data_IF_299940409750
#
_entry.id   IF_299940409750
#
_cell.length_a   1.000
_cell.length_b   1.000
_cell.length_c   1.000
_cell.angle_alpha   90.00
_cell.angle_beta   90.00
_cell.angle_gamma   90.00
#
_symmetry.space_group_name_H-M   'P 1'
#
loop_
_entity.id
_entity.type
_entity.pdbx_description
1 polymer ?
#
# COMPACT_ATOMS: atom_id res chain seq x y z
N UNK A 1 22.61 -0.99 -4.48
CA UNK A 1 21.78 0.23 -5.08
C UNK A 1 20.04 0.39 -4.99
N UNK A 2 19.98 0.46 -4.28
CA UNK A 2 18.33 0.90 -4.02
C UNK A 2 18.06 1.56 -5.54
N UNK A 3 17.65 1.26 -6.18
CA UNK A 3 16.80 1.74 -7.48
C UNK A 3 15.92 2.87 -7.17
N UNK A 4 15.68 3.76 -7.46
CA UNK A 4 13.95 4.50 -7.09
C UNK A 4 12.79 3.90 -8.02
N UNK A 5 12.27 3.70 -7.40
CA UNK A 5 10.94 3.20 -7.84
C UNK A 5 9.93 3.39 -8.86
N UNK A 6 10.37 4.96 -9.48
CA UNK A 6 9.75 5.25 -10.84
C UNK A 6 10.76 5.01 -11.68
N UNK A 7 11.76 5.26 -11.49
CA UNK A 7 12.91 5.06 -12.86
C UNK A 7 12.92 3.75 -12.95
N UNK A 8 13.18 2.81 -12.42
CA UNK A 8 12.61 1.27 -12.16
C UNK A 8 11.50 0.89 -12.67
N UNK A 9 10.11 1.27 -12.38
CA UNK A 9 8.97 1.01 -13.17
C UNK A 9 9.31 1.78 -14.43
N UNK A 10 9.37 2.97 -15.30
CA UNK A 10 9.88 3.27 -16.15
C UNK A 10 10.73 2.70 -17.21
N UNK A 11 11.69 2.35 -16.45
CA UNK A 11 13.45 1.31 -16.89
C UNK A 11 12.28 0.10 -17.40
N UNK A 12 11.37 -0.91 -16.89
CA UNK A 12 11.06 -1.99 -16.98
C UNK A 12 9.68 -2.07 -17.71
N UNK A 13 9.44 -0.85 -18.43
CA UNK A 13 8.28 -0.45 -18.71
C UNK A 13 7.09 -0.91 -18.04
N UNK A 14 6.42 -0.77 -17.15
CA UNK A 14 5.61 -1.81 -16.12
C UNK A 14 4.35 -1.18 -16.77
N UNK A 15 3.87 -2.31 -17.41
CA UNK A 15 2.51 -2.39 -17.47
C UNK A 15 0.99 -2.20 -16.39
N UNK A 16 0.32 -1.15 -16.20
CA UNK A 16 -0.83 -1.27 -15.28
C UNK A 16 -2.01 -1.57 -15.83
N UNK A 17 -3.11 -1.31 -15.39
CA UNK A 17 -4.24 -1.98 -15.67
C UNK A 17 -4.61 -1.27 -16.94
N UNK A 18 -5.39 -2.31 -18.04
CA UNK A 18 -5.13 -1.89 -19.68
C UNK A 18 -4.59 -1.36 -20.54
N UNK A 19 -3.13 -2.01 -20.06
CA UNK A 19 -2.44 -2.81 -20.93
C UNK A 19 -1.15 -0.77 -20.82
N UNK A 20 -1.69 0.26 -20.36
CA UNK A 20 -0.81 1.79 -20.34
C UNK A 20 0.62 1.23 -19.68
N UNK A 21 1.13 1.78 -20.06
CA UNK A 21 3.11 1.60 -20.04
C UNK A 21 3.09 3.13 -18.84
N UNK A 22 3.59 2.78 -17.08
CA UNK A 22 3.94 3.13 -16.45
C UNK A 22 5.06 4.91 -16.85
N UNK A 23 4.40 5.68 -16.48
CA UNK A 23 4.89 7.00 -16.94
C UNK A 23 4.73 7.94 -16.18
N UNK A 24 5.74 8.94 -15.94
CA UNK A 24 5.67 10.55 -14.83
C UNK A 24 4.97 11.39 -15.86
N UNK A 25 4.45 11.01 -16.91
CA UNK A 25 3.78 12.23 -17.98
C UNK A 25 3.09 12.93 -17.59
N UNK A 26 2.61 13.89 -17.41
CA UNK A 26 1.14 14.41 -16.82
C UNK A 26 1.06 14.08 -15.28
N UNK A 27 1.98 13.42 -14.52
CA UNK A 27 2.02 13.07 -13.25
C UNK A 27 3.13 13.26 -12.20
N UNK A 28 3.57 14.17 -12.44
CA UNK A 28 5.09 14.44 -12.00
C UNK A 28 5.69 14.45 -10.78
N UNK A 29 3.99 14.80 -9.70
CA UNK A 29 4.12 14.75 -8.40
C UNK A 29 4.10 13.77 -7.62
N UNK A 30 3.71 12.45 -8.65
CA UNK A 30 4.02 10.90 -8.20
C UNK A 30 5.39 10.55 -7.59
N UNK A 31 6.74 11.71 -8.53
CA UNK A 31 7.82 11.11 -8.23
C UNK A 31 7.92 11.72 -6.97
N UNK A 32 7.89 13.05 -6.42
CA UNK A 32 7.71 13.22 -5.28
C UNK A 32 7.38 12.34 -3.97
N UNK A 33 6.12 11.97 -3.79
CA UNK A 33 5.64 10.82 -3.64
C UNK A 33 5.98 9.50 -3.19
N UNK A 34 6.48 8.97 -4.30
CA UNK A 34 7.57 7.90 -4.64
C UNK A 34 8.74 7.91 -3.80
N UNK A 35 9.03 9.19 -3.57
CA UNK A 35 10.54 8.56 -3.32
C UNK A 35 10.81 9.40 -1.74
N UNK A 36 9.76 9.49 -1.27
CA UNK A 36 9.18 10.28 0.09
C UNK A 36 9.62 9.61 1.10
N UNK A 37 10.96 10.21 1.72
CA UNK A 37 11.11 8.81 2.92
C UNK A 37 10.91 9.08 4.15
N UNK A 38 9.64 9.71 4.46
CA UNK A 38 8.67 10.13 6.03
C UNK A 38 8.39 8.86 6.49
N UNK A 39 8.51 8.53 7.70
CA UNK A 39 7.92 7.59 8.42
C UNK A 39 6.61 7.39 8.44
N UNK A 40 6.04 8.38 8.28
CA UNK A 40 4.39 8.49 8.10
C UNK A 40 4.02 9.48 6.89
N UNK A 41 3.53 8.56 5.73
CA UNK A 41 3.02 9.73 4.90
C UNK A 41 1.62 9.36 4.51
N UNK A 42 1.18 10.65 4.34
CA UNK A 42 -0.35 10.81 4.27
C UNK A 42 -0.91 11.03 2.89
N UNK A 43 -2.02 10.68 1.80
CA UNK A 43 -2.57 11.11 0.38
C UNK A 43 -3.58 11.52 0.79
N UNK A 44 -4.02 12.78 0.60
CA UNK A 44 -4.93 13.00 0.03
C UNK A 44 -5.57 13.06 -0.82
N UNK A 45 -6.59 12.27 -1.52
CA UNK A 45 -6.49 11.57 -3.05
C UNK A 45 -7.81 11.82 -3.54
N UNK A 46 -8.21 12.38 -4.87
CA UNK A 46 -9.07 12.42 -5.45
C UNK A 46 -9.49 10.93 -6.23
N UNK A 47 -10.93 10.83 -6.59
CA UNK A 47 -10.77 9.33 -7.49
C UNK A 47 -10.06 9.11 -8.60
N UNK A 48 -9.90 8.23 -8.37
CA UNK A 48 -8.57 7.68 -10.31
C UNK A 48 -7.45 8.74 -10.33
N UNK A 49 -6.75 9.14 -9.24
CA UNK A 49 -5.75 9.58 -9.51
C UNK A 49 -4.40 9.13 -9.25
N UNK A 50 -4.18 7.79 -9.51
CA UNK A 50 -3.41 6.81 -9.66
C UNK A 50 -2.45 6.44 -8.68
N UNK A 51 -2.83 6.80 -7.59
CA UNK A 51 -2.09 6.72 -6.26
C UNK A 51 -2.21 5.55 -5.56
N UNK A 52 -3.46 4.49 -5.47
CA UNK A 52 -2.98 3.36 -5.01
C UNK A 52 -2.35 2.19 -5.66
N UNK A 53 -2.33 2.37 -6.97
CA UNK A 53 -1.59 1.45 -8.29
C UNK A 53 -0.17 2.35 -7.67
N UNK A 54 0.33 3.21 -7.12
CA UNK A 54 1.93 3.71 -6.84
C UNK A 54 2.64 3.16 -6.07
N UNK A 55 1.33 3.17 -5.15
CA UNK A 55 2.08 2.59 -3.64
C UNK A 55 1.56 0.90 -3.86
N UNK A 56 1.19 0.43 -4.89
CA UNK A 56 1.38 -1.13 -5.23
C UNK A 56 2.89 -1.20 -5.87
N UNK A 57 3.49 -0.16 -6.63
CA UNK A 57 4.48 -0.60 -7.21
C UNK A 57 5.22 -0.55 -6.26
N UNK A 58 5.33 0.68 -5.77
CA UNK A 58 6.58 1.06 -4.24
C UNK A 58 6.72 -0.06 -3.35
N UNK A 59 5.41 -0.51 -2.77
CA UNK A 59 5.28 -2.10 -1.99
C UNK A 59 5.97 -3.24 -3.05
N UNK A 60 5.79 -3.63 -3.91
CA UNK A 60 6.54 -4.73 -4.67
C UNK A 60 8.27 -4.32 -5.46
N UNK A 61 8.16 -2.98 -5.43
CA UNK A 61 9.42 -2.35 -5.38
C UNK A 61 10.59 -3.03 -4.29
N UNK A 62 10.30 -2.58 -3.09
CA UNK A 62 10.37 -2.39 -1.83
C UNK A 62 10.91 -3.57 -1.62
N UNK A 63 10.09 -4.87 -1.79
CA UNK A 63 10.19 -5.88 -1.69
C UNK A 63 11.58 -7.01 -2.21
N UNK A 64 11.43 -6.66 -3.72
CA UNK A 64 12.19 -6.82 -4.82
C UNK A 64 13.67 -6.47 -4.53
N UNK A 65 13.97 -4.95 -4.03
CA UNK A 65 15.15 -4.44 -3.69
C UNK A 65 15.68 -4.80 -2.11
N UNK A 66 14.90 -5.59 -1.18
CA UNK A 66 15.51 -6.34 -0.16
C UNK A 66 15.07 -4.91 0.89
N UNK A 67 14.26 -3.79 0.21
CA UNK A 67 13.72 -2.80 1.24
C UNK A 67 13.60 -3.45 2.84
N UNK A 68 12.40 -3.71 2.57
CA UNK A 68 11.51 -3.99 3.45
C UNK A 68 11.55 -5.64 3.89
N UNK A 69 12.68 -6.52 4.42
CA UNK A 69 13.03 -7.62 4.90
C UNK A 69 11.64 -8.00 5.69
N UNK A 70 11.23 -7.54 6.68
CA UNK A 70 10.29 -8.05 7.32
C UNK A 70 8.72 -8.01 6.47
N UNK A 71 9.05 -7.22 5.43
CA UNK A 71 7.34 -7.42 4.79
C UNK A 71 7.02 -6.18 4.73
N UNK A 72 5.85 -6.37 3.69
CA UNK A 72 4.95 -4.90 3.57
C UNK A 72 3.29 -5.46 3.73
N UNK A 73 2.79 -4.75 4.71
CA UNK A 73 0.96 -5.28 5.53
C UNK A 73 0.44 -4.34 4.23
N UNK A 74 -1.02 -4.59 3.33
CA UNK A 74 -1.77 -3.62 2.64
C UNK A 74 -2.90 -4.26 3.30
N UNK A 75 -3.67 -2.86 3.80
CA UNK A 75 -5.03 -3.13 4.39
C UNK A 75 -6.01 -2.30 3.99
N UNK A 76 -7.25 -3.30 3.35
CA UNK A 76 -8.40 -2.30 3.48
C UNK A 76 -9.34 -2.45 4.40
N UNK A 77 -10.44 -1.64 4.26
CA UNK A 77 -11.21 -1.86 5.19
C UNK A 77 -12.31 -2.93 5.24
N UNK A 78 -12.25 -4.00 4.20
CA UNK A 78 -12.91 -5.42 4.38
C UNK A 78 -12.06 -6.42 3.61
N UNK A 79 -12.48 -7.59 3.82
CA UNK A 79 -11.75 -8.97 3.49
C UNK A 79 -12.15 -9.20 1.74
N UNK A 80 -13.68 -8.72 1.44
CA UNK A 80 -14.05 -8.14 0.06
C UNK A 80 -13.28 -7.15 -0.63
N UNK A 81 -13.01 -6.23 -0.19
CA UNK A 81 -12.35 -5.23 -1.21
C UNK A 81 -10.97 -5.99 -1.72
N UNK A 82 -10.64 -6.18 -0.10
CA UNK A 82 -8.95 -7.52 -0.46
C UNK A 82 -8.89 -8.28 -1.78
N UNK A 83 -10.01 -9.15 -1.54
CA UNK A 83 -10.23 -10.37 -2.35
C UNK A 83 -10.48 -9.65 -3.85
N UNK A 84 -11.25 -8.24 -4.26
CA UNK A 84 -11.04 -8.11 -5.59
C UNK A 84 -10.36 -6.88 -5.89
N UNK A 85 -9.31 -5.95 -4.97
CA UNK A 85 -8.16 -5.68 -5.08
C UNK A 85 -6.60 -6.74 -6.06
N UNK A 86 -7.07 -8.26 -4.52
CA UNK A 86 -6.05 -8.40 -5.49
C UNK A 86 -6.42 -9.44 -6.94
N UNK A 87 -8.09 -9.64 -7.12
CA UNK A 87 -7.31 -10.27 -8.29
C UNK A 87 -7.75 -9.19 -9.35
N UNK A 88 -8.29 -8.04 -9.49
CA UNK A 88 -8.50 -7.20 -10.15
C UNK A 88 -7.22 -6.25 -10.61
N UNK A 89 -6.87 -5.91 -9.32
CA UNK A 89 -5.17 -5.15 -9.41
C UNK A 89 -3.92 -5.71 -9.88
N UNK A 90 -3.53 -6.83 -8.49
CA UNK A 90 -2.68 -7.27 -8.27
C UNK A 90 -2.45 -8.56 -9.38
N UNK A 91 -3.23 -9.64 -9.52
CA UNK A 91 -3.07 -10.42 -10.38
C UNK A 91 -2.89 -9.84 -12.04
N UNK A 92 -3.35 -8.71 -12.60
CA UNK A 92 -2.72 -8.09 -13.60
C UNK A 92 -1.56 -7.13 -13.76
N UNK A 93 -1.31 -6.97 -12.40
CA UNK A 93 -0.01 -6.46 -12.96
C UNK A 93 1.25 -6.93 -12.48
N UNK A 94 1.20 -8.65 -11.97
CA UNK A 94 1.82 -9.83 -12.06
C UNK A 94 1.99 -10.43 -13.12
N UNK A 95 0.98 -10.57 -13.72
CA UNK A 95 1.10 -11.76 -15.11
C UNK A 95 1.33 -10.58 -16.01
N UNK A 96 1.14 -9.38 -15.74
CA UNK A 96 0.99 -8.40 -17.42
C UNK A 96 2.61 -8.12 -17.18
N UNK A 97 3.34 -7.89 -16.20
CA UNK A 97 5.11 -7.76 -16.18
C UNK A 97 5.86 -8.85 -16.06
N UNK A 98 6.96 -9.37 -17.05
CA UNK A 98 7.45 -10.21 -16.60
C UNK A 98 9.03 -10.19 -15.52
N UNK A 99 9.21 -9.31 -15.24
CA UNK A 99 10.20 -9.28 -14.61
C UNK A 99 9.56 -8.56 -13.00
N UNK A 100 8.38 -8.82 -12.43
CA UNK A 100 7.32 -8.75 -11.25
C UNK A 100 7.19 -10.00 -11.60
N UNK A 101 6.62 -10.43 -12.26
CA UNK A 101 5.91 -12.37 -12.18
C UNK A 101 7.23 -13.08 -11.88
N UNK A 102 8.38 -13.32 -12.33
CA UNK A 102 9.92 -13.86 -12.20
C UNK A 102 9.95 -13.75 -10.93
N UNK A 103 10.31 -12.33 -9.71
CA UNK A 103 10.61 -12.72 -8.68
C UNK A 103 9.14 -13.17 -8.07
N UNK A 104 7.99 -12.85 -8.32
CA UNK A 104 6.61 -13.68 -7.37
C UNK A 104 6.51 -15.04 -7.79
N UNK A 105 6.95 -15.80 -8.76
CA UNK A 105 6.71 -17.27 -9.04
C UNK A 105 8.36 -18.06 -8.90
N UNK A 106 8.93 -17.30 -8.44
CA UNK A 106 10.00 -18.17 -7.41
C UNK A 106 9.64 -18.90 -6.49
N UNK A 107 8.43 -18.72 -5.85
CA UNK A 107 7.84 -19.32 -4.91
C UNK A 107 6.45 -19.74 -5.14
N UNK A 108 5.69 -20.99 -4.61
CA UNK A 108 4.35 -21.39 -4.89
C UNK A 108 3.81 -20.04 -4.22
N UNK A 109 3.95 -19.28 -3.54
CA UNK A 109 3.13 -18.38 -2.17
C UNK A 109 2.62 -17.04 -3.02
N UNK A 110 1.62 -17.26 -3.75
CA UNK A 110 1.06 -16.18 -4.47
C UNK A 110 -0.80 -16.80 -4.30
N UNK A 111 -1.25 -16.17 -3.18
CA UNK A 111 -2.51 -16.43 -3.05
C UNK A 111 -3.26 -14.79 -2.97
N UNK A 112 -4.52 -14.67 -2.81
CA UNK A 112 -5.48 -13.55 -2.67
C UNK A 112 -4.75 -12.82 -1.59
N UNK A 113 -4.20 -13.18 -0.49
CA UNK A 113 -4.24 -12.59 0.87
C UNK A 113 -2.73 -12.44 0.97
N UNK A 114 -1.79 -13.31 0.24
CA UNK A 114 -0.62 -13.20 0.72
C UNK A 114 0.43 -13.59 -0.80
N UNK A 115 1.32 -12.62 -1.00
CA UNK A 115 2.30 -12.98 -2.53
C UNK A 115 3.68 -12.94 -1.80
N UNK A 116 4.36 -13.79 -2.24
CA UNK A 116 5.82 -13.78 -1.42
C UNK A 116 7.07 -12.90 -2.99
N UNK A 117 7.65 -12.07 -2.49
CA UNK A 117 7.97 -11.51 -3.19
C UNK A 117 9.47 -11.62 -3.13
N UNK A 118 10.20 -11.98 -3.82
CA UNK A 118 11.93 -12.49 -3.43
C UNK A 118 11.53 -12.86 -1.70
N UNK A 119 12.19 -12.62 -0.83
CA UNK A 119 12.44 -13.14 0.99
C UNK A 119 11.28 -12.52 1.70
N UNK A 120 11.11 -12.30 0.82
CA UNK A 120 9.98 -11.28 1.78
C UNK A 120 8.45 -10.98 1.63
N UNK A 121 7.44 -11.05 2.56
CA UNK A 121 5.71 -11.03 2.01
C UNK A 121 5.24 -9.40 1.88
N UNK A 122 4.26 -9.81 0.99
CA UNK A 122 3.31 -8.50 0.64
C UNK A 122 1.84 -9.46 1.37
N UNK A 123 1.31 -8.66 2.21
CA UNK A 123 0.17 -9.62 2.68
C UNK A 123 -1.13 -8.25 2.36
N UNK A 124 -1.58 -8.75 1.51
CA UNK A 124 -3.34 -8.03 1.76
C UNK A 124 -4.57 -8.49 2.89
N UNK A 125 -4.81 -7.72 3.93
CA UNK A 125 -5.55 -7.90 4.93
C UNK A 125 -6.67 -7.14 5.20
N UNK A 126 -8.16 -7.37 5.18
CA UNK A 126 -9.20 -6.98 5.75
C UNK A 126 -9.49 -6.25 7.13
N UNK A 127 -9.28 -4.94 7.36
CA UNK A 127 -9.39 -4.18 8.63
C UNK A 127 -11.25 -4.44 9.46
N UNK A 128 -11.56 -5.71 8.65
CA UNK A 128 -13.28 -5.60 9.72
C UNK A 128 -13.29 -5.93 11.21
N UNK A 129 -13.81 -5.43 12.30
CA UNK A 129 -13.68 -5.83 13.30
C UNK A 129 -14.28 -7.08 13.59
N UNK A 130 -13.54 -8.42 13.79
CA UNK A 130 -13.98 -9.45 14.17
C UNK A 130 -14.09 -10.18 14.95
N UNK A 131 -14.41 -9.27 15.95
CA UNK A 131 -14.58 -9.45 17.83
C UNK A 131 -15.46 -7.92 18.49
N UNK A 132 -16.20 -7.48 19.26
CA UNK A 132 -16.43 -6.63 20.06
C UNK A 132 -15.84 -6.82 21.47
N UNK A 133 -15.32 -6.47 22.17
CA UNK A 133 -14.48 -7.29 23.84
C UNK A 133 -14.93 -5.99 23.95
N UNK A 134 -16.22 -5.71 24.93
CA UNK A 134 -16.84 -4.38 25.70
C UNK A 134 -16.55 -3.40 25.19
N UNK A 135 -16.91 -3.35 24.26
CA UNK A 135 -17.17 -1.73 23.20
C UNK A 135 -15.76 -1.44 22.49
N UNK A 136 -14.73 -2.50 22.46
CA UNK A 136 -13.18 -2.68 21.71
C UNK A 136 -13.51 -3.10 20.53
N UNK A 137 -13.37 -2.62 19.54
CA UNK A 137 -13.24 -3.20 18.36
C UNK A 137 -12.40 -3.90 18.17
N UNK A 138 -11.77 -5.26 17.55
CA UNK A 138 -10.82 -6.49 17.82
C UNK A 138 -10.41 -6.79 16.12
N UNK A 139 -9.11 -7.23 15.46
CA UNK A 139 -9.48 -7.71 14.77
C UNK A 139 -8.50 -8.62 14.54
N UNK A 140 -8.41 -9.95 14.91
CA UNK A 140 -7.48 -11.36 14.80
C UNK A 140 -6.31 -11.10 13.31
N UNK A 141 -7.14 -10.66 11.88
CA UNK A 141 -7.01 -10.75 11.04
C UNK A 141 -5.41 -9.66 10.65
N UNK A 142 -5.42 -8.43 11.46
CA UNK A 142 -4.67 -7.25 12.11
C UNK A 142 -3.62 -7.81 12.06
N UNK A 143 -3.70 -8.71 13.61
CA UNK A 143 -2.51 -8.76 14.81
C UNK A 143 -1.59 -10.23 14.56
N UNK A 144 -1.60 -10.20 13.00
CA UNK A 144 -0.96 -11.46 12.60
C UNK A 144 0.40 -11.45 12.24
N UNK A 145 0.89 -10.64 11.53
CA UNK A 145 2.00 -10.40 10.76
C UNK A 145 2.91 -9.34 10.98
N UNK A 146 4.22 -9.56 11.37
CA UNK A 146 5.08 -8.43 11.88
C UNK A 146 5.40 -7.79 10.03
N UNK A 147 5.84 -6.44 10.29
CA UNK A 147 6.35 -5.57 8.75
C UNK A 147 6.84 -4.79 8.99
N UNK A 148 7.91 -4.35 8.06
CA UNK A 148 8.60 -2.82 7.84
C UNK A 148 7.56 -1.71 7.32
N UNK A 149 6.44 -2.18 6.35
CA UNK A 149 5.64 -0.76 6.17
C UNK A 149 4.14 -1.34 6.51
N UNK A 150 3.51 -0.09 6.34
CA UNK A 150 2.32 -0.25 6.77
C UNK A 150 1.06 0.56 5.59
N UNK A 151 0.57 0.35 4.61
CA UNK A 151 -0.28 0.93 3.83
C UNK A 151 -1.58 0.79 4.22
N UNK A 152 -2.57 2.08 4.69
CA UNK A 152 -3.94 1.40 4.79
C UNK A 152 -4.69 2.31 4.16
N UNK A 153 -5.35 1.53 2.95
CA UNK A 153 -6.17 2.46 1.66
C UNK A 153 -7.40 2.54 1.87
N UNK A 154 -8.42 3.75 1.67
CA UNK A 154 -9.44 4.05 1.82
C UNK A 154 -9.46 4.25 3.44
N UNK A 155 -8.47 5.06 4.26
CA UNK A 155 -8.22 5.17 5.05
C UNK A 155 -9.59 5.80 5.66
N UNK A 156 -10.26 6.61 5.31
CA UNK A 156 -11.98 7.15 5.91
C UNK A 156 -12.96 6.07 6.05
N UNK A 157 -12.54 5.02 5.35
CA UNK A 157 -13.65 3.54 5.35
C UNK A 157 -13.59 2.59 6.56
N UNK A 158 -11.97 2.93 7.33
CA UNK A 158 -11.58 2.50 8.88
C UNK A 158 -12.67 2.73 9.95
N UNK A 159 -12.48 2.15 10.70
CA UNK A 159 -12.34 1.94 12.64
C UNK A 159 -11.09 2.73 12.99
N UNK A 160 -11.24 3.77 13.74
CA UNK A 160 -10.31 4.61 14.09
C UNK A 160 -9.06 3.40 14.83
N UNK A 161 -9.97 2.76 16.16
CA UNK A 161 -9.36 1.48 16.97
C UNK A 161 -8.33 0.66 16.19
N UNK A 162 -8.94 0.13 14.80
CA UNK A 162 -8.79 -0.57 14.27
C UNK A 162 -7.43 0.04 13.33
N UNK A 163 -7.15 0.95 12.78
CA UNK A 163 -6.29 1.63 12.40
C UNK A 163 -4.97 1.68 13.22
N UNK A 164 -5.36 2.24 14.39
CA UNK A 164 -4.38 2.25 15.02
C UNK A 164 -3.40 0.93 15.52
N UNK A 165 -4.43 -0.26 15.59
CA UNK A 165 -3.72 -1.40 15.92
C UNK A 165 -2.39 -1.91 14.90
N UNK A 166 -2.96 -1.50 13.50
CA UNK A 166 -1.92 -1.58 12.30
C UNK A 166 -0.51 -1.55 12.58
N UNK A 167 -0.78 -0.17 13.44
CA UNK A 167 0.85 0.10 13.67
C UNK A 167 1.64 -0.73 14.37
N UNK A 168 0.92 -0.93 15.18
CA UNK A 168 1.58 -2.15 16.36
C UNK A 168 2.42 -3.45 15.64
N UNK A 169 2.08 -3.70 14.42
CA UNK A 169 2.59 -4.12 13.16
C UNK A 169 4.46 -3.69 13.24
N UNK A 170 4.32 -2.60 13.16
CA UNK A 170 5.62 -2.19 13.01
C UNK A 170 6.95 -2.21 14.07
N UNK A 171 6.24 -2.52 15.75
CA UNK A 171 7.10 -2.14 16.55
C UNK A 171 8.65 -2.10 16.61
N UNK A 172 8.78 -3.71 16.25
CA UNK A 172 9.72 -3.89 15.62
C UNK A 172 10.66 -4.14 14.84
N UNK A 173 10.27 -3.38 13.68
CA UNK A 173 10.74 -2.78 12.57
C UNK A 173 11.69 -1.32 12.99
N UNK A 174 12.78 -1.60 11.93
CA UNK A 174 13.16 -0.16 12.08
C UNK A 174 13.13 1.11 11.83
N UNK A 175 12.12 0.84 10.58
CA UNK A 175 11.48 1.55 9.29
C UNK A 175 10.67 2.42 9.73
N UNK A 176 9.88 1.46 10.22
CA UNK A 176 8.40 1.60 11.41
C UNK A 176 7.52 2.51 9.71
N UNK A 177 7.48 2.23 8.87
CA UNK A 177 7.18 3.00 7.87
C UNK A 177 5.16 2.47 7.69
N UNK A 178 4.68 3.71 7.75
CA UNK A 178 2.81 4.11 7.58
C UNK A 178 3.17 4.99 6.75
N UNK A 179 1.38 4.46 5.73
CA UNK A 179 0.95 5.19 4.89
C UNK A 179 -0.46 5.40 4.90
N UNK A 180 -1.29 6.59 4.54
CA UNK A 180 -2.53 6.65 5.07
C UNK A 180 -2.97 6.73 3.45
N UNK A 181 -3.88 6.42 2.75
CA UNK A 181 -4.42 6.79 1.25
C UNK A 181 -5.71 7.23 1.30
N UNK A 182 -6.39 7.84 1.22
CA UNK A 182 -7.87 7.71 0.63
C UNK A 182 -8.67 9.27 0.96
N UNK A 183 -10.01 8.99 0.22
CA UNK A 183 -10.43 10.44 -0.54
C UNK A 183 -10.73 11.58 1.01
N UNK A 184 -10.97 12.92 0.74
CA UNK A 184 -11.36 13.73 2.09
C UNK A 184 -12.99 13.42 1.69
N UNK A 185 -13.18 12.18 2.25
CA UNK A 185 -14.67 11.65 2.33
C UNK A 185 -15.67 13.31 3.57
N UNK A 186 -15.07 12.80 4.48
CA UNK A 186 -15.69 14.37 5.59
C UNK A 186 -14.26 14.95 6.56
N UNK A 187 -14.36 16.44 6.30
CA UNK A 187 -13.89 17.31 7.43
C UNK A 187 -13.24 16.47 8.18
N UNK A 188 -12.39 16.75 8.96
CA UNK A 188 -11.52 16.11 10.47
C UNK A 188 -12.10 14.73 10.68
N UNK A 189 -12.14 13.94 9.74
CA UNK A 189 -12.34 12.43 9.87
C UNK A 189 -11.13 12.02 9.03
N UNK A 190 -11.02 10.94 9.22
CA UNK A 190 -10.33 9.70 8.20
C UNK A 190 -8.95 10.73 8.10
N UNK A 191 -8.58 10.08 6.59
CA UNK A 191 -7.20 10.54 5.86
C UNK A 191 -7.45 12.35 6.14
N UNK A 192 -8.51 12.80 5.95
CA UNK A 192 -8.82 14.77 6.24
C UNK A 192 -7.95 14.80 7.66
N UNK A 193 -8.18 14.57 8.30
CA UNK A 193 -7.78 14.82 10.06
C UNK A 193 -6.19 14.53 9.73
N UNK A 194 -6.22 12.94 9.77
CA UNK A 194 -4.18 12.66 9.57
C UNK A 194 -3.48 13.41 8.55
N UNK A 195 -4.19 14.21 8.02
CA UNK A 195 -3.18 15.55 6.65
C UNK A 195 -3.12 16.46 7.47
N UNK A 196 -4.82 17.25 8.07
CA UNK A 196 -4.36 18.13 8.59
C UNK A 196 -3.14 18.36 9.71
N UNK A 197 -2.81 17.26 10.14
CA UNK A 197 -1.32 17.46 11.08
C UNK A 197 0.26 17.28 10.61
N UNK A 198 0.00 16.97 8.98
CA UNK A 198 1.25 16.78 8.31
C UNK A 198 1.64 17.68 7.72
N UNK A 199 2.84 17.84 7.15
CA UNK A 199 3.33 19.45 6.09
C UNK A 199 2.45 19.77 4.89
N UNK A 200 1.22 19.47 4.60
CA UNK A 200 0.54 19.47 3.90
C UNK A 200 0.79 19.94 2.20
N UNK A 201 1.30 19.61 1.62
CA UNK A 201 2.01 19.46 0.31
C UNK A 201 0.44 19.34 -0.47
N UNK A 202 0.12 20.37 -1.32
CA UNK A 202 -0.80 20.44 -2.12
C UNK A 202 -0.37 20.15 -3.77
N UNK A 203 -0.87 19.64 -4.72
CA UNK A 203 -0.72 19.45 -6.05
C UNK A 203 -1.93 19.31 -7.00
N UNK A 204 -2.20 20.41 -7.78
CA UNK A 204 -3.29 20.84 -8.13
C UNK A 204 -3.08 19.75 -9.46
N UNK A 205 -4.04 18.58 -9.86
CA UNK A 205 -3.86 18.12 -11.14
C UNK A 205 -4.59 18.58 -11.84
N UNK A 206 -4.39 19.04 -13.63
CA UNK A 206 -5.59 19.56 -14.35
C UNK A 206 -5.91 18.39 -15.06
#
# INVERSE_FOLDING_TARGET
MQTDPCIWAIHNRIKLMGGTVFTLDGCRYIGEIMRDEARHIVVMKGTQARITTLFMLRAIHSLIYRKYPKGVIYYFPTEKDVEEFSKTRFGPLISDNPCIRKVVNRTKTNSVFIKRVGDAMLSLKGGSATRDLEGKKDSGAVRSTPADEVIRDERCSFNAIIAKMTVDRLLDSDYKKEVDLGSPTVTDFGTSKVFGKSDQKFHLIK
#
